data_IF_543569614517
#
_entry.id   IF_543569614517
#
_cell.length_a   1.000
_cell.length_b   1.000
_cell.length_c   1.000
_cell.angle_alpha   90.00
_cell.angle_beta   90.00
_cell.angle_gamma   90.00
#
_symmetry.space_group_name_H-M   'P 1'
#
loop_
_entity.id
_entity.type
_entity.pdbx_description
1 polymer ?
#
# COMPACT_ATOMS: atom_id res chain seq x y z
N UNK A 1 9.05 13.88 -63.69
CA UNK A 1 10.04 13.15 -62.07
C UNK A 1 10.11 14.09 -61.13
N UNK A 2 9.64 13.89 -59.89
CA UNK A 2 9.24 14.98 -58.89
C UNK A 2 8.97 13.80 -57.68
N UNK A 3 10.55 13.17 -56.79
CA UNK A 3 10.19 12.43 -55.74
C UNK A 3 10.28 13.20 -54.60
N UNK A 4 9.00 13.36 -53.62
CA UNK A 4 9.01 13.60 -52.44
C UNK A 4 8.53 12.98 -51.88
N UNK A 5 8.78 13.32 -50.44
CA UNK A 5 9.68 12.48 -48.89
C UNK A 5 8.42 11.80 -48.48
N UNK A 6 8.10 10.25 -48.19
CA UNK A 6 7.60 10.00 -47.11
C UNK A 6 8.09 10.29 -45.42
N UNK A 7 7.24 11.26 -45.09
CA UNK A 7 7.36 11.81 -43.66
C UNK A 7 6.90 10.53 -42.80
N UNK A 8 7.81 9.82 -42.12
CA UNK A 8 6.95 8.30 -41.04
C UNK A 8 6.81 9.31 -39.92
N UNK A 9 5.92 9.97 -39.70
CA UNK A 9 5.96 10.03 -38.01
C UNK A 9 5.65 8.68 -37.00
N UNK A 10 7.10 8.34 -36.85
CA UNK A 10 7.23 7.61 -35.50
C UNK A 10 6.77 8.40 -34.71
N UNK A 11 5.22 8.33 -33.86
CA UNK A 11 5.00 8.61 -32.58
C UNK A 11 5.42 7.31 -31.62
N UNK A 12 6.42 8.26 -30.74
CA UNK A 12 6.64 7.24 -29.61
C UNK A 12 4.99 7.59 -28.81
N UNK A 13 4.56 5.82 -28.72
CA UNK A 13 3.36 5.67 -28.17
C UNK A 13 4.33 5.20 -26.84
N UNK A 14 4.69 6.48 -25.46
CA UNK A 14 5.08 5.70 -24.32
C UNK A 14 3.87 5.37 -24.06
N UNK A 15 4.12 4.07 -23.58
CA UNK A 15 3.01 3.07 -22.94
C UNK A 15 3.33 3.27 -21.89
N UNK A 16 3.19 4.52 -20.66
CA UNK A 16 2.84 4.82 -19.55
C UNK A 16 1.82 3.65 -19.38
N UNK A 17 2.26 2.47 -18.64
CA UNK A 17 1.40 0.99 -18.30
C UNK A 17 0.72 1.47 -17.12
N UNK A 18 -0.63 1.99 -17.35
CA UNK A 18 -1.82 2.56 -16.06
C UNK A 18 -2.26 1.28 -15.27
N UNK A 19 -1.64 1.43 -13.81
CA UNK A 19 -2.58 0.16 -13.09
C UNK A 19 -3.68 -0.13 -13.62
N UNK A 20 -4.36 -1.34 -13.57
CA UNK A 20 -5.44 -1.88 -13.59
C UNK A 20 -5.90 -1.88 -12.15
N UNK A 21 -7.23 -1.32 -12.06
CA UNK A 21 -8.28 -2.06 -10.83
C UNK A 21 -8.38 -3.17 -10.35
N UNK A 22 -7.89 -4.49 -11.24
CA UNK A 22 -7.42 -6.00 -10.83
C UNK A 22 -6.16 -5.44 -10.06
N UNK A 23 -5.38 -5.28 -10.60
CA UNK A 23 -3.86 -4.92 -9.81
C UNK A 23 -3.79 -4.22 -9.04
N UNK A 24 -4.63 -3.38 -8.51
CA UNK A 24 -4.47 -2.64 -7.12
C UNK A 24 -5.36 -3.19 -6.23
N UNK A 25 -6.14 -4.26 -6.51
CA UNK A 25 -6.96 -4.91 -5.75
C UNK A 25 -5.71 -6.62 -5.26
N UNK A 26 -5.33 -6.54 -6.32
CA UNK A 26 -4.49 -8.10 -6.22
C UNK A 26 -3.30 -7.24 -4.89
N UNK A 27 -2.52 -6.18 -5.17
CA UNK A 27 -2.37 -5.57 -4.35
C UNK A 27 -2.45 -5.56 -2.76
N UNK A 28 -3.63 -5.63 -2.85
CA UNK A 28 -4.23 -5.04 -1.77
C UNK A 28 -4.35 -6.63 -0.61
N UNK A 29 -5.11 -7.33 -1.94
CA UNK A 29 -4.96 -8.98 -0.78
C UNK A 29 -3.54 -9.44 -0.87
N UNK A 30 -2.79 -9.34 -1.97
CA UNK A 30 -1.09 -9.65 -1.56
C UNK A 30 -0.60 -9.09 0.32
N UNK A 31 -0.49 -7.89 0.37
CA UNK A 31 -0.43 -6.96 1.30
C UNK A 31 -1.01 -7.66 2.50
N UNK A 32 -2.50 -7.28 2.72
CA UNK A 32 -3.23 -8.63 3.69
C UNK A 32 -2.34 -9.59 4.19
N UNK A 33 -2.48 -10.57 3.31
CA UNK A 33 -1.89 -12.00 3.32
C UNK A 33 -0.72 -11.81 3.57
N UNK A 34 0.28 -11.01 3.19
CA UNK A 34 2.02 -11.13 4.06
C UNK A 34 1.91 -10.42 4.60
N UNK A 35 0.80 -9.33 5.27
CA UNK A 35 1.25 -9.03 6.92
C UNK A 35 1.02 -10.08 7.53
N UNK A 36 -0.64 -10.58 7.42
CA UNK A 36 -0.72 -11.66 8.69
C UNK A 36 0.15 -12.51 8.50
N UNK A 37 0.82 -13.60 7.41
CA UNK A 37 1.78 -14.19 7.39
C UNK A 37 2.98 -13.87 7.96
N UNK A 38 3.25 -12.62 8.17
CA UNK A 38 4.15 -12.13 8.81
C UNK A 38 4.46 -11.90 10.51
N UNK A 39 2.82 -11.57 10.76
CA UNK A 39 2.47 -11.48 12.15
C UNK A 39 1.92 -12.86 12.58
N UNK A 40 1.79 -13.72 12.04
CA UNK A 40 1.56 -15.09 12.47
C UNK A 40 2.88 -15.75 13.35
N UNK A 41 4.40 -15.02 11.99
CA UNK A 41 5.46 -15.94 12.34
C UNK A 41 6.48 -14.89 13.45
N UNK A 42 6.28 -13.87 13.57
CA UNK A 42 6.78 -12.97 14.45
C UNK A 42 6.13 -11.94 15.18
N UNK A 43 4.99 -11.81 15.44
CA UNK A 43 4.17 -10.81 15.79
C UNK A 43 4.54 -9.41 15.65
N UNK A 44 3.59 -8.37 16.38
CA UNK A 44 3.96 -7.10 15.85
C UNK A 44 5.25 -6.55 15.40
N UNK A 45 6.41 -6.89 16.07
CA UNK A 45 7.75 -6.35 15.63
C UNK A 45 8.46 -6.96 14.24
N UNK A 46 7.85 -8.04 13.92
CA UNK A 46 7.87 -8.83 11.85
C UNK A 46 6.85 -7.69 11.03
N UNK A 47 5.51 -6.96 12.39
CA UNK A 47 4.41 -6.06 10.96
C UNK A 47 5.94 -4.20 11.09
N UNK A 48 6.64 -3.67 12.18
CA UNK A 48 7.45 -2.78 11.99
C UNK A 48 8.35 -3.17 11.09
N UNK A 49 9.32 -4.46 11.12
CA UNK A 49 9.89 -4.53 10.11
C UNK A 49 9.71 -4.10 8.91
N UNK A 50 8.33 -5.18 8.54
CA UNK A 50 8.48 -5.56 6.97
C UNK A 50 7.73 -3.79 6.83
N UNK A 51 7.08 -3.03 7.50
CA UNK A 51 6.69 -1.96 6.66
C UNK A 51 8.16 -0.87 6.51
N UNK A 52 9.16 -0.73 7.78
CA UNK A 52 9.85 -0.04 7.69
C UNK A 52 10.77 -0.59 6.09
N UNK A 53 10.93 -1.84 6.00
CA UNK A 53 11.59 -2.44 4.39
C UNK A 53 10.76 -2.10 3.35
N UNK A 54 9.99 -1.94 3.30
CA UNK A 54 9.26 -1.49 2.18
C UNK A 54 9.36 0.27 1.92
N UNK A 55 8.85 0.71 2.75
CA UNK A 55 9.75 2.31 2.78
C UNK A 55 11.13 3.01 2.14
N UNK A 56 11.91 1.93 2.36
CA UNK A 56 13.36 1.94 1.71
C UNK A 56 13.25 1.98 0.81
N UNK A 57 12.65 1.89 -0.54
CA UNK A 57 12.77 1.75 -1.80
C UNK A 57 11.26 2.21 -2.56
N UNK A 58 11.15 3.31 -2.22
CA UNK A 58 9.54 4.01 -3.01
C UNK A 58 9.95 3.98 -4.29
N UNK A 59 10.80 3.56 -5.16
CA UNK A 59 11.08 3.82 -6.19
C UNK A 59 9.74 2.48 -7.50
N UNK A 60 9.62 1.61 -5.90
CA UNK A 60 9.31 -0.07 -6.71
C UNK A 60 7.83 -0.05 -6.29
N UNK A 61 7.11 0.23 -5.39
CA UNK A 61 6.23 -0.06 -4.92
C UNK A 61 5.08 1.28 -4.46
N UNK A 62 5.18 1.89 -4.60
CA UNK A 62 4.40 3.12 -3.39
C UNK A 62 3.49 3.04 -2.81
N UNK A 63 2.14 2.65 -3.70
CA UNK A 63 1.29 2.53 -2.99
C UNK A 63 0.87 1.38 -2.72
N UNK A 64 1.73 0.26 -2.58
CA UNK A 64 1.44 -0.86 -1.71
C UNK A 64 2.06 -1.38 -0.34
N UNK A 65 3.53 -0.25 -0.27
CA UNK A 65 3.91 0.37 1.28
C UNK A 65 2.41 0.54 2.16
N UNK A 66 1.38 1.68 1.42
CA UNK A 66 0.71 2.06 1.95
C UNK A 66 -0.63 0.76 2.47
N UNK A 67 -0.77 0.03 1.26
CA UNK A 67 -1.34 -1.07 1.75
C UNK A 67 -0.87 -1.89 2.73
N UNK A 68 0.24 -2.31 2.98
CA UNK A 68 0.78 -3.20 3.82
C UNK A 68 0.94 -2.37 5.24
N UNK A 69 1.32 -0.87 5.53
CA UNK A 69 0.85 -0.26 6.36
C UNK A 69 -0.45 -0.42 6.90
N UNK A 70 -1.52 0.19 6.41
CA UNK A 70 -2.91 -0.35 6.78
C UNK A 70 -2.96 -2.07 7.27
N UNK A 71 -2.75 -2.80 6.44
CA UNK A 71 -3.12 -3.92 6.98
C UNK A 71 -2.31 -4.23 8.44
N UNK A 72 -1.19 -3.77 8.58
CA UNK A 72 -0.26 -4.16 9.80
C UNK A 72 -1.07 -3.15 10.99
N UNK A 73 -1.18 -2.06 10.70
CA UNK A 73 -2.16 -1.27 11.66
C UNK A 73 -3.14 -1.87 12.52
N UNK A 74 -4.21 -2.31 11.44
CA UNK A 74 -5.14 -2.88 11.47
C UNK A 74 -5.45 -4.50 12.25
N UNK A 75 -3.93 -4.48 12.09
CA UNK A 75 -3.39 -6.25 13.04
C UNK A 75 -3.23 -5.96 14.41
N UNK A 76 -2.22 -5.04 14.43
CA UNK A 76 -1.95 -3.92 15.99
C UNK A 76 -2.83 -3.74 16.62
N UNK A 77 -4.36 -2.83 15.81
CA UNK A 77 -5.27 -2.53 16.39
C UNK A 77 -5.84 -3.55 17.33
N UNK A 78 -6.09 -4.39 16.51
CA UNK A 78 -6.82 -5.38 17.10
C UNK A 78 -6.13 -6.72 17.80
N UNK A 79 -5.05 -6.55 18.27
CA UNK A 79 -4.07 -7.49 18.86
C UNK A 79 -4.46 -6.68 20.22
N UNK A 80 -4.26 -5.53 20.43
CA UNK A 80 -4.21 -4.58 21.31
C UNK A 80 -5.87 -4.45 21.69
N UNK A 81 -6.58 -4.62 21.36
CA UNK A 81 -8.27 -4.53 21.40
C UNK A 81 -8.51 -5.96 22.87
N UNK A 82 -7.39 -6.37 23.19
CA UNK A 82 -8.11 -7.19 24.41
C UNK A 82 -7.40 -6.96 25.97
N UNK A 83 -6.36 -6.36 25.85
CA UNK A 83 -5.91 -6.11 27.05
C UNK A 83 -5.32 -4.37 26.94
N UNK A 84 -5.20 -3.71 28.05
CA UNK A 84 -4.68 -2.50 28.05
C UNK A 84 -3.40 -1.87 27.61
N UNK A 85 -2.91 -2.85 25.84
CA UNK A 85 -1.55 -2.04 25.43
C UNK A 85 -2.22 -1.04 24.52
N UNK A 86 -1.76 0.02 25.02
CA UNK A 86 -1.28 0.65 23.94
C UNK A 86 -0.92 0.49 22.30
N UNK A 87 -1.65 1.50 21.19
CA UNK A 87 -0.89 0.91 19.55
C UNK A 87 0.25 1.13 19.86
N UNK A 88 1.22 0.26 19.11
CA UNK A 88 2.60 0.01 18.73
C UNK A 88 2.96 1.39 18.16
N UNK A 89 3.87 2.37 18.79
CA UNK A 89 3.94 3.77 18.71
C UNK A 89 4.61 3.52 17.10
N UNK A 90 4.88 2.74 16.25
CA UNK A 90 5.17 3.07 15.15
C UNK A 90 4.02 3.05 14.56
N UNK A 91 2.98 2.37 14.53
CA UNK A 91 1.25 2.57 13.92
C UNK A 91 0.31 3.81 14.13
N UNK A 92 0.50 4.46 15.16
CA UNK A 92 0.01 5.70 15.24
C UNK A 92 -0.53 6.66 13.93
N UNK A 93 -1.02 7.18 14.30
CA UNK A 93 -1.47 8.48 12.87
C UNK A 93 -0.41 9.08 12.48
N UNK A 94 -0.26 9.94 13.61
CA UNK A 94 1.07 10.85 13.35
C UNK A 94 2.15 10.06 12.55
N UNK A 95 2.90 8.74 13.21
CA UNK A 95 3.83 8.36 12.53
C UNK A 95 3.59 8.03 10.63
N UNK A 96 2.39 7.45 10.34
CA UNK A 96 1.59 6.92 9.83
C UNK A 96 1.69 7.71 8.69
N UNK A 97 0.76 8.77 9.10
CA UNK A 97 1.39 10.38 8.22
C UNK A 97 2.66 10.77 7.75
N UNK A 98 3.64 11.04 8.81
CA UNK A 98 4.82 11.16 8.42
C UNK A 98 5.46 10.21 7.09
N UNK A 99 5.35 8.88 7.36
CA UNK A 99 5.85 8.18 6.24
C UNK A 99 4.92 8.08 4.90
N UNK A 100 3.60 8.11 4.90
CA UNK A 100 2.71 7.88 3.83
C UNK A 100 3.14 8.82 3.17
N UNK A 101 3.16 10.51 3.60
CA UNK A 101 3.00 11.93 2.71
C UNK A 101 3.84 11.62 1.88
N UNK A 102 5.37 11.34 1.43
CA UNK A 102 6.04 11.25 0.69
C UNK A 102 5.62 10.25 -0.73
N UNK A 103 4.69 9.78 -0.64
CA UNK A 103 4.26 8.88 -1.68
C UNK A 103 2.88 9.15 -2.56
N UNK A 104 2.17 10.29 -1.30
CA UNK A 104 1.10 11.02 -1.75
C UNK A 104 1.70 12.31 -2.80
N UNK A 105 2.80 12.61 -1.83
CA UNK A 105 3.45 13.86 -3.01
C UNK A 105 3.76 14.07 -3.97
N UNK A 106 4.44 12.48 -4.09
CA UNK A 106 5.38 11.57 -5.72
C UNK A 106 3.94 11.51 -6.53
N UNK A 107 2.93 11.19 -5.96
CA UNK A 107 1.33 10.85 -6.78
C UNK A 107 0.32 12.03 -7.08
N UNK A 108 1.13 13.72 -6.56
CA UNK A 108 0.80 14.96 -7.24
C UNK A 108 -0.96 14.86 -6.25
N UNK A 109 -1.35 14.48 -5.49
CA UNK A 109 -2.41 14.32 -4.43
C UNK A 109 -2.37 15.45 -3.57
N UNK A 110 -3.33 16.09 -3.32
CA UNK A 110 -3.47 16.79 -2.02
C UNK A 110 -4.27 16.21 -1.27
N UNK A 111 -3.99 16.77 0.29
CA UNK A 111 -4.66 16.65 1.30
C UNK A 111 -5.83 15.74 1.28
N UNK A 112 -6.90 16.54 0.77
CA UNK A 112 -8.22 16.13 0.16
C UNK A 112 -8.15 15.07 -0.33
N UNK A 113 -7.31 14.50 -1.77
CA UNK A 113 -7.27 13.41 -2.36
C UNK A 113 -6.77 12.32 -1.73
N UNK A 114 -5.87 12.42 -0.65
CA UNK A 114 -5.26 11.44 0.25
C UNK A 114 -5.81 10.73 0.77
N UNK A 115 -6.79 11.47 1.69
CA UNK A 115 -7.91 11.26 2.40
C UNK A 115 -8.76 10.86 2.27
N UNK A 116 -9.73 11.20 0.82
CA UNK A 116 -10.56 9.95 0.17
C UNK A 116 -9.80 8.73 -0.46
N UNK A 117 -8.93 9.11 -0.73
CA UNK A 117 -7.88 7.82 -0.89
C UNK A 117 -7.53 6.65 -0.02
N UNK A 118 -7.39 7.11 0.84
CA UNK A 118 -7.43 6.37 2.49
C UNK A 118 -8.66 6.37 2.81
N UNK A 119 -9.74 6.83 3.03
CA UNK A 119 -10.78 6.27 3.36
C UNK A 119 -11.51 5.14 1.98
N UNK A 120 -11.29 5.05 1.34
CA UNK A 120 -11.39 4.22 -0.07
C UNK A 120 -10.71 3.00 0.24
N UNK A 121 -9.41 3.04 0.65
CA UNK A 121 -9.03 1.62 0.77
C UNK A 121 -8.73 1.31 2.15
N UNK A 122 -8.75 1.39 3.04
CA UNK A 122 -8.75 1.32 4.35
C UNK A 122 -9.78 0.10 4.58
N UNK A 123 -11.41 -0.01 4.53
CA UNK A 123 -12.33 -0.85 4.55
C UNK A 123 -12.13 -1.76 4.02
N UNK A 124 -11.20 -1.60 2.44
CA UNK A 124 -11.39 -2.92 1.95
C UNK A 124 -10.13 -4.11 2.03
N UNK A 125 -8.85 -2.91 2.75
CA UNK A 125 -7.84 -3.67 3.22
C UNK A 125 -7.66 -4.12 4.67
N UNK A 126 -8.79 -4.04 5.44
CA UNK A 126 -9.12 -4.40 6.97
C UNK A 126 -9.96 -6.21 6.34
N UNK A 127 -10.96 -6.13 5.92
CA UNK A 127 -11.73 -7.10 5.46
C UNK A 127 -10.75 -8.32 5.12
N UNK A 128 -9.89 -7.57 4.08
CA UNK A 128 -8.80 -8.83 3.71
C UNK A 128 -8.18 -9.29 4.74
N UNK A 129 -7.55 -8.66 5.64
CA UNK A 129 -6.48 -9.07 6.81
C UNK A 129 -7.80 -9.82 7.57
N UNK A 130 -8.87 -9.52 8.06
CA UNK A 130 -9.80 -10.59 8.54
C UNK A 130 -9.85 -11.52 8.08
N UNK A 131 -10.26 -11.47 6.77
CA UNK A 131 -10.35 -12.50 5.83
C UNK A 131 -9.13 -13.99 6.40
N UNK A 132 -7.79 -13.19 6.06
CA UNK A 132 -7.04 -13.76 5.96
C UNK A 132 -6.24 -14.66 7.38
N UNK A 133 -6.70 -13.33 8.50
CA UNK A 133 -6.61 -14.07 9.78
C UNK A 133 -7.85 -14.92 10.58
N UNK A 134 -9.05 -15.00 9.80
CA UNK A 134 -10.05 -16.28 9.74
C UNK A 134 -9.49 -17.67 9.15
N UNK A 135 -8.91 -17.07 8.27
CA UNK A 135 -8.38 -18.67 7.50
C UNK A 135 -7.35 -19.54 8.58
N UNK A 136 -8.05 -20.51 8.99
CA UNK A 136 -6.97 -21.65 9.57
C UNK A 136 -6.19 -22.23 8.58
N UNK A 137 -4.82 -22.38 9.51
CA UNK A 137 -3.57 -22.88 8.56
C UNK A 137 -3.66 -24.21 8.15
#
# INVERSE_FOLDING_TARGET
MKKLYLILTVLCVNHAHAVTPDEVVNNMQKAAATTVAKYKNGGIASLVQISEDCYKDLNKFRFYCIYLDLAARHVSDRDGAGVRFTPEKYFVDEEFLSRTSEIFIRSNMNMDQSNEYLAMVTPIINKFVDTALAAKK
#
